data_IF_520411361674
#
_entry.id   IF_520411361674
#
_cell.length_a   1.000
_cell.length_b   1.000
_cell.length_c   1.000
_cell.angle_alpha   90.00
_cell.angle_beta   90.00
_cell.angle_gamma   90.00
#
_symmetry.space_group_name_H-M   'P 1'
#
loop_
_entity.id
_entity.type
_entity.pdbx_description
1 polymer ?
#
# COMPACT_ATOMS: atom_id res chain seq x y z
N UNK A 1 15.25 -0.69 2.32
CA UNK A 1 15.50 -1.64 2.56
C UNK A 1 14.67 -2.90 1.74
N UNK A 2 15.03 -3.40 1.04
CA UNK A 2 14.25 -4.85 -0.01
C UNK A 2 12.91 -5.24 0.81
N UNK A 3 11.57 -5.00 0.51
CA UNK A 3 10.40 -5.65 0.87
C UNK A 3 10.83 -7.50 0.62
N UNK A 4 10.37 -8.25 1.48
CA UNK A 4 10.16 -9.59 1.25
C UNK A 4 9.09 -9.89 0.44
N UNK A 5 9.60 -10.24 -1.20
CA UNK A 5 7.89 -10.80 -2.11
C UNK A 5 7.67 -12.15 -2.13
N UNK A 6 8.60 -13.56 -1.56
CA UNK A 6 8.09 -14.60 -0.87
C UNK A 6 7.59 -15.23 -0.19
N UNK A 7 6.84 -13.95 0.73
CA UNK A 7 5.87 -14.67 1.69
C UNK A 7 4.40 -14.42 1.13
N UNK A 8 3.80 -14.70 2.24
CA UNK A 8 1.78 -14.92 2.31
C UNK A 8 1.55 -13.53 1.51
N UNK A 9 2.26 -12.65 1.72
CA UNK A 9 1.26 -11.61 1.08
C UNK A 9 1.98 -11.16 0.08
N UNK A 10 1.45 -10.82 -1.39
CA UNK A 10 2.03 -10.62 -2.30
C UNK A 10 2.11 -9.12 -2.88
N UNK A 11 3.35 -8.51 -2.60
CA UNK A 11 3.26 -7.30 -2.76
C UNK A 11 3.13 -6.97 -4.53
N UNK A 12 2.49 -6.00 -4.67
CA UNK A 12 2.31 -5.44 -5.85
C UNK A 12 2.78 -3.90 -5.91
N UNK A 13 1.96 -2.87 -4.98
CA UNK A 13 3.08 -1.51 -5.14
C UNK A 13 3.68 -1.47 -3.44
N UNK A 14 4.63 -0.74 -3.72
CA UNK A 14 5.62 -0.76 -2.55
C UNK A 14 6.38 0.96 -2.66
N UNK A 15 6.44 0.99 -1.07
CA UNK A 15 7.36 2.08 -0.69
C UNK A 15 8.59 1.68 -0.15
N UNK A 16 9.92 1.13 -0.69
CA UNK A 16 11.30 0.96 -0.45
C UNK A 16 11.88 1.08 0.98
N UNK A 17 11.63 2.87 0.37
CA UNK A 17 12.73 3.60 1.31
C UNK A 17 11.62 4.35 2.02
N UNK A 18 11.02 3.90 2.85
CA UNK A 18 10.18 4.46 4.28
C UNK A 18 10.49 4.67 5.37
N UNK A 19 12.01 4.14 5.30
CA UNK A 19 12.44 4.54 6.77
C UNK A 19 13.46 5.81 6.72
N UNK A 20 13.07 6.20 5.66
CA UNK A 20 13.71 7.86 5.31
C UNK A 20 12.52 8.64 5.55
N UNK A 21 11.44 8.61 5.39
CA UNK A 21 10.16 8.70 4.95
C UNK A 21 8.98 9.34 6.68
N UNK A 22 9.61 8.05 7.37
CA UNK A 22 8.40 7.88 8.41
C UNK A 22 8.27 9.22 9.45
N UNK A 23 8.34 10.32 9.05
CA UNK A 23 8.20 11.47 10.24
C UNK A 23 9.77 11.92 10.94
N UNK A 24 8.67 11.91 12.23
CA UNK A 24 10.38 12.26 12.73
C UNK A 24 10.55 11.20 13.30
N UNK A 25 10.71 9.81 12.70
CA UNK A 25 12.04 8.53 12.91
C UNK A 25 12.66 8.24 11.80
N UNK A 26 12.17 9.05 10.45
CA UNK A 26 13.11 8.86 9.55
C UNK A 26 14.56 8.90 10.03
N UNK A 27 15.63 7.98 9.22
CA UNK A 27 16.70 7.54 9.43
C UNK A 27 16.68 6.50 10.00
N UNK A 28 16.03 6.27 11.25
CA UNK A 28 16.36 5.76 13.07
C UNK A 28 14.29 4.92 13.39
N UNK A 29 14.25 4.96 11.84
CA UNK A 29 12.81 4.12 12.38
C UNK A 29 12.51 2.22 11.86
N UNK A 30 11.93 1.89 12.57
CA UNK A 30 11.48 0.20 12.87
C UNK A 30 10.70 -0.48 11.80
N UNK A 31 10.05 0.87 10.99
CA UNK A 31 9.44 0.70 9.80
C UNK A 31 10.04 0.74 8.71
N UNK A 32 10.69 -0.94 7.51
CA UNK A 32 11.37 -0.49 6.85
C UNK A 32 10.88 -0.52 5.33
N UNK A 33 9.58 -0.13 4.86
CA UNK A 33 8.90 -0.60 3.94
C UNK A 33 7.72 -0.53 4.15
N UNK A 34 6.80 0.37 3.01
CA UNK A 34 5.22 0.13 2.72
C UNK A 34 5.01 -1.04 1.42
N UNK A 35 4.21 -1.47 1.67
CA UNK A 35 3.59 -2.38 0.43
C UNK A 35 1.70 -2.53 0.46
N UNK A 36 1.36 -2.41 -0.92
CA UNK A 36 -0.06 -2.77 -1.05
C UNK A 36 -0.03 -4.12 -1.96
N UNK A 37 -0.58 -5.40 -1.92
CA UNK A 37 -0.60 -6.50 -2.44
C UNK A 37 -1.57 -7.41 -1.56
N UNK A 38 -1.49 -8.36 -2.65
CA UNK A 38 -2.78 -9.63 -2.16
C UNK A 38 -2.53 -10.16 -0.77
N UNK A 39 -3.90 -10.50 -0.18
CA UNK A 39 -4.19 -11.17 0.94
C UNK A 39 -4.23 -12.89 0.89
N UNK A 40 -3.14 -13.85 1.48
CA UNK A 40 -3.83 -14.85 1.14
C UNK A 40 -4.50 -15.76 2.40
N UNK A 41 -4.88 -15.37 2.97
CA UNK A 41 -6.25 -15.18 3.91
C UNK A 41 -7.91 -15.67 3.02
N UNK A 42 -8.39 -16.25 2.45
CA UNK A 42 -9.43 -16.33 2.43
C UNK A 42 -10.07 -17.69 2.15
N UNK A 43 -11.52 -18.13 2.28
CA UNK A 43 -12.11 -19.28 2.12
C UNK A 43 -12.68 -19.31 0.55
N UNK A 44 -11.83 -19.90 0.17
CA UNK A 44 -12.23 -20.66 -1.27
C UNK A 44 -12.32 -19.75 -2.18
N UNK A 45 -11.51 -18.90 -2.68
CA UNK A 45 -11.25 -18.86 -4.17
C UNK A 45 -11.08 -16.68 -4.12
N UNK A 46 -11.83 -16.15 -3.03
CA UNK A 46 -11.64 -15.02 -2.86
C UNK A 46 -10.22 -14.27 -2.44
N UNK A 47 -10.22 -12.80 -2.68
CA UNK A 47 -8.55 -12.61 -2.73
C UNK A 47 -8.88 -10.96 -2.50
N UNK A 48 -8.45 -11.09 -1.44
CA UNK A 48 -8.81 -9.43 -0.93
C UNK A 48 -7.26 -8.29 -1.02
N UNK A 49 -7.03 -7.12 -0.66
CA UNK A 49 -6.21 -6.57 -0.43
C UNK A 49 -6.25 -6.02 0.84
N UNK A 50 -4.62 -5.92 1.80
CA UNK A 50 -4.81 -5.63 2.81
C UNK A 50 -3.74 -5.05 3.91
N UNK A 51 -3.86 -3.90 4.35
CA UNK A 51 -2.71 -3.75 5.02
C UNK A 51 -2.33 -4.43 6.57
N UNK A 52 -1.51 -4.48 6.90
CA UNK A 52 -1.03 -5.76 8.40
C UNK A 52 0.13 -5.31 9.13
N UNK A 53 0.12 -6.50 10.55
CA UNK A 53 0.17 -5.26 11.86
C UNK A 53 0.09 -6.59 13.32
N UNK A 54 0.72 -6.65 14.10
CA UNK A 54 -0.02 -6.88 15.50
C UNK A 54 0.72 -7.01 16.80
N UNK A 55 0.10 -7.08 18.17
CA UNK A 55 0.28 -7.37 19.74
C UNK A 55 -0.47 -7.97 20.82
N UNK A 56 0.28 -8.39 21.83
CA UNK A 56 0.14 -9.59 22.87
C UNK A 56 -0.63 -8.70 24.50
N UNK A 57 -1.24 -9.59 24.41
CA UNK A 57 -1.81 -8.68 26.24
C UNK A 57 -1.45 -9.27 27.35
N UNK A 58 -0.73 -10.26 27.16
CA UNK A 58 -0.40 -11.04 28.96
C UNK A 58 -0.18 -12.81 28.57
N UNK A 59 -1.19 -13.05 28.37
CA UNK A 59 -1.66 -14.92 28.29
C UNK A 59 -1.54 -15.37 26.74
N UNK A 60 -2.10 -14.76 25.43
CA UNK A 60 -1.81 -14.72 24.15
C UNK A 60 -1.16 -14.48 23.62
N UNK A 61 -0.38 -14.82 22.51
CA UNK A 61 -0.22 -14.26 21.29
C UNK A 61 -1.83 -13.50 20.48
N UNK A 62 -1.66 -12.60 20.15
CA UNK A 62 -2.36 -12.29 19.10
C UNK A 62 -0.98 -11.78 17.93
N UNK A 63 -1.45 -12.55 16.66
CA UNK A 63 -0.53 -12.71 15.22
C UNK A 63 -0.66 -11.37 14.39
N UNK A 64 -2.20 -11.14 13.90
CA UNK A 64 -1.93 -10.29 12.45
C UNK A 64 -2.80 -8.82 12.84
N UNK A 65 -2.60 -7.82 13.19
CA UNK A 65 -3.32 -6.06 13.36
C UNK A 65 -2.67 -5.03 14.57
N UNK A 66 -1.33 -4.44 14.46
CA UNK A 66 -0.62 -3.85 15.44
C UNK A 66 -1.29 -2.26 15.51
N UNK A 67 -0.07 -1.73 16.44
CA UNK A 67 -0.17 -0.12 16.81
C UNK A 67 0.36 0.32 15.93
N UNK A 68 -0.22 1.21 15.36
CA UNK A 68 0.43 2.03 14.28
C UNK A 68 0.21 3.76 14.84
N UNK A 69 1.34 4.72 14.41
CA UNK A 69 1.69 5.95 14.51
C UNK A 69 0.60 6.59 13.79
N UNK A 70 -0.18 7.25 14.28
CA UNK A 70 -1.47 8.02 13.12
C UNK A 70 -0.51 8.42 11.67
N UNK A 71 0.66 9.31 11.80
CA UNK A 71 1.26 9.33 10.64
C UNK A 71 1.28 8.31 9.61
N UNK A 72 1.63 7.13 10.00
CA UNK A 72 1.83 5.56 9.24
C UNK A 72 0.36 5.20 8.56
N UNK A 73 -0.33 5.65 9.42
CA UNK A 73 -2.53 5.58 9.18
C UNK A 73 -2.30 6.16 7.98
N UNK A 74 -2.08 7.52 8.24
CA UNK A 74 -1.95 8.78 7.25
C UNK A 74 -1.10 8.59 5.64
N UNK A 75 -0.18 8.00 5.75
CA UNK A 75 0.59 7.41 5.20
C UNK A 75 0.57 6.37 3.41
N UNK A 76 -0.31 5.60 4.51
CA UNK A 76 -0.85 4.38 3.79
C UNK A 76 -2.26 4.85 3.10
N UNK A 77 -2.71 5.74 4.04
CA UNK A 77 -3.89 6.30 3.11
C UNK A 77 -3.56 7.26 1.63
N UNK A 78 -1.99 8.05 1.51
CA UNK A 78 -1.86 8.64 0.70
C UNK A 78 -1.18 7.37 -0.29
N UNK A 79 -0.56 6.51 -0.06
CA UNK A 79 -0.07 5.01 -1.03
C UNK A 79 -1.28 4.87 -1.47
N UNK A 80 -2.68 4.31 -1.18
CA UNK A 80 -3.49 4.04 -1.17
C UNK A 80 -4.03 4.54 -2.28
N UNK A 81 -4.11 5.94 -2.37
CA UNK A 81 -4.53 7.27 -3.10
C UNK A 81 -4.00 7.30 -4.10
N UNK A 82 -2.23 7.06 -4.36
CA UNK A 82 -1.29 7.65 -5.25
C UNK A 82 -1.85 5.85 -6.24
N UNK A 83 -2.24 4.99 -5.28
CA UNK A 83 -2.30 3.70 -6.10
C UNK A 83 -3.64 3.86 -7.08
N UNK A 84 -4.64 3.85 -6.70
CA UNK A 84 -5.74 4.67 -7.23
C UNK A 84 -5.72 5.72 -8.41
N UNK A 85 -5.45 6.88 -8.21
CA UNK A 85 -4.62 7.33 -9.20
C UNK A 85 -3.52 6.87 -10.75
N UNK A 86 -2.78 6.04 -10.41
CA UNK A 86 -2.38 4.89 -11.14
C UNK A 86 -3.06 4.14 -11.99
N UNK A 87 -3.99 3.56 -11.02
CA UNK A 87 -4.50 2.42 -12.12
C UNK A 87 -5.76 2.74 -12.71
N UNK A 88 -6.47 4.00 -12.53
CA UNK A 88 -7.28 5.11 -13.18
C UNK A 88 -6.55 4.67 -14.76
N UNK A 89 -5.50 5.11 -14.50
CA UNK A 89 -4.91 5.05 -16.31
C UNK A 89 -4.04 4.50 -16.99
N UNK A 90 -3.61 3.07 -15.89
CA UNK A 90 -2.77 1.91 -16.16
C UNK A 90 -3.47 1.42 -17.10
N UNK A 91 -4.35 0.66 -17.58
CA UNK A 91 -4.95 0.31 -19.11
C UNK A 91 -4.13 0.66 -20.44
N UNK A 92 -3.74 2.00 -20.14
CA UNK A 92 -2.55 2.27 -21.43
C UNK A 92 -1.22 2.16 -21.49
N UNK A 93 -1.11 1.10 -20.42
CA UNK A 93 -0.01 0.16 -20.49
C UNK A 93 -0.05 -1.42 -20.57
N UNK A 94 0.49 -1.99 -21.14
CA UNK A 94 0.26 -3.79 -21.40
C UNK A 94 0.18 -4.07 -20.57
N UNK A 95 1.45 -4.11 -19.82
CA UNK A 95 1.50 -4.65 -18.44
C UNK A 95 0.78 -3.97 -17.00
N UNK A 96 -0.19 -2.92 -17.27
CA UNK A 96 -0.54 -2.05 -16.38
C UNK A 96 0.63 -0.90 -15.60
N UNK A 97 1.60 -1.17 -16.51
CA UNK A 97 2.56 -0.11 -16.04
C UNK A 97 3.77 0.15 -16.60
N UNK A 98 4.51 1.24 -16.60
CA UNK A 98 5.97 1.28 -17.52
C UNK A 98 6.71 0.18 -17.06
N UNK A 99 7.39 -0.73 -17.66
CA UNK A 99 8.34 -1.90 -17.75
C UNK A 99 10.06 -1.08 -17.26
N UNK A 100 9.85 -0.16 -18.15
CA UNK A 100 11.06 0.60 -17.79
C UNK A 100 11.50 1.86 -16.98
N UNK A 101 9.87 2.02 -16.40
CA UNK A 101 10.22 3.33 -15.60
C UNK A 101 8.53 2.95 -14.56
N UNK A 102 9.54 1.80 -13.54
CA UNK A 102 8.37 1.38 -12.33
C UNK A 102 7.80 2.15 -11.33
N UNK A 103 8.58 3.77 -11.36
CA UNK A 103 8.18 4.48 -10.37
C UNK A 103 7.04 4.76 -10.92
N UNK A 104 6.09 4.98 -10.10
CA UNK A 104 4.87 5.68 -10.36
C UNK A 104 4.70 7.25 -9.67
N UNK A 105 5.51 7.86 -8.84
CA UNK A 105 5.45 8.92 -8.30
C UNK A 105 6.38 9.31 -7.01
N UNK A 106 6.70 10.57 -6.32
CA UNK A 106 7.65 10.87 -5.51
C UNK A 106 7.30 11.84 -4.51
N UNK A 107 5.95 11.57 -3.56
CA UNK A 107 5.48 12.52 -2.57
C UNK A 107 6.58 12.65 -1.67
N UNK A 108 6.31 14.37 -1.59
CA UNK A 108 7.13 14.90 -0.41
C UNK A 108 6.64 15.09 0.92
N UNK A 109 7.06 14.60 2.45
CA UNK A 109 6.56 14.48 3.59
C UNK A 109 7.63 14.65 4.25
N UNK A 110 7.47 14.62 5.81
CA UNK A 110 8.49 14.91 6.93
C UNK A 110 8.87 13.84 6.65
N UNK A 111 10.90 14.52 6.00
CA UNK A 111 11.93 13.33 6.57
C UNK A 111 12.35 13.26 4.92
N UNK A 112 12.59 12.23 4.28
CA UNK A 112 12.27 12.09 2.35
C UNK A 112 10.81 12.02 1.72
N UNK A 113 11.00 11.90 0.65
CA UNK A 113 9.62 11.82 -0.44
C UNK A 113 9.25 10.22 -0.80
N UNK A 114 8.24 9.92 -0.02
CA UNK A 114 8.15 8.37 -0.64
C UNK A 114 8.12 8.25 -1.97
N UNK A 115 8.80 6.99 -2.15
CA UNK A 115 9.00 6.27 -3.76
C UNK A 115 7.80 5.54 -4.04
N UNK A 116 6.97 5.77 -4.23
CA UNK A 116 5.98 5.01 -4.37
C UNK A 116 6.23 4.20 -6.03
N UNK A 117 6.48 2.88 -6.01
CA UNK A 117 6.77 2.07 -7.35
C UNK A 117 5.98 0.92 -7.50
N UNK A 118 5.79 0.21 -8.38
CA UNK A 118 5.88 -1.17 -8.62
C UNK A 118 6.71 -1.96 -8.68
N UNK A 119 6.21 -3.18 -8.30
CA UNK A 119 6.98 -4.47 -7.46
C UNK A 119 7.67 -5.10 -8.45
N UNK A 120 8.76 -5.08 -8.98
CA UNK A 120 8.99 -5.65 -10.13
C UNK A 120 10.16 -6.75 -9.57
N UNK A 121 10.53 -7.28 -8.36
CA UNK A 121 10.89 -8.54 -7.35
C UNK A 121 10.10 -9.26 -6.58
N UNK A 122 8.61 -9.30 -7.42
CA UNK A 122 7.44 -10.02 -7.37
C UNK A 122 8.25 -11.09 -8.42
N UNK A 123 8.32 -12.28 -8.56
CA UNK A 123 8.38 -12.78 -9.43
C UNK A 123 6.97 -13.09 -10.46
N UNK A 124 5.87 -12.94 -9.86
CA UNK A 124 4.48 -13.12 -10.35
C UNK A 124 3.87 -12.10 -10.93
N UNK A 125 4.29 -10.63 -10.55
CA UNK A 125 3.89 -9.02 -11.06
C UNK A 125 3.68 -9.17 -11.73
N UNK A 126 3.32 -9.79 -13.01
CA UNK A 126 2.20 -9.69 -14.48
C UNK A 126 1.44 -10.12 -14.25
N UNK A 127 0.70 -11.49 -13.60
CA UNK A 127 -0.53 -11.97 -13.02
C UNK A 127 -0.71 -11.35 -11.95
N UNK A 128 -0.19 -10.89 -10.85
CA UNK A 128 -0.39 -9.84 -9.43
C UNK A 128 -1.43 -8.90 -9.90
N UNK A 129 -0.34 -8.41 -10.82
CA UNK A 129 -0.82 -6.86 -11.18
C UNK A 129 -2.78 -6.93 -11.43
N UNK A 130 -2.44 -7.59 -12.77
CA UNK A 130 -4.04 -7.74 -13.16
C UNK A 130 -4.56 -8.25 -12.13
N UNK A 131 -4.77 -9.35 -11.26
CA UNK A 131 -5.14 -9.91 -10.11
C UNK A 131 -6.02 -8.98 -8.83
N UNK A 132 -4.92 -7.67 -9.11
CA UNK A 132 -4.75 -6.37 -8.08
C UNK A 132 -5.84 -5.67 -8.79
N UNK A 133 -5.54 -5.35 -9.73
CA UNK A 133 -6.16 -4.32 -10.63
C UNK A 133 -7.62 -4.79 -10.86
N UNK A 134 -7.87 -5.86 -10.69
CA UNK A 134 -9.51 -6.76 -10.70
C UNK A 134 -10.07 -5.98 -9.43
N UNK A 135 -9.47 -6.74 -8.59
CA UNK A 135 -9.75 -7.04 -6.76
C UNK A 135 -10.34 -5.01 -6.32
N UNK A 136 -9.08 -4.20 -6.58
CA UNK A 136 -9.33 -2.97 -6.81
C UNK A 136 -10.87 -1.92 -7.72
N UNK A 137 -10.75 -2.79 -8.41
CA UNK A 137 -12.02 -2.12 -9.23
C UNK A 137 -13.76 -3.10 -8.69
N UNK A 138 -13.75 -4.60 -8.19
CA UNK A 138 -14.32 -4.97 -7.57
C UNK A 138 -14.70 -4.19 -6.04
N UNK A 139 -13.74 -3.61 -5.69
CA UNK A 139 -13.80 -2.79 -4.39
C UNK A 139 -14.50 -1.94 -4.84
N UNK A 140 -14.41 -0.67 -6.25
CA UNK A 140 -14.60 0.66 -6.25
C UNK A 140 -15.46 1.32 -5.53
N UNK A 141 -16.81 0.98 -5.28
CA UNK A 141 -17.64 1.54 -4.52
C UNK A 141 -17.47 1.73 -3.16
N UNK A 142 -16.81 0.56 -2.43
CA UNK A 142 -16.43 0.62 -1.06
C UNK A 142 -15.28 1.72 -0.93
N UNK A 143 -14.29 1.80 -1.37
CA UNK A 143 -13.34 2.33 -1.42
C UNK A 143 -13.75 3.63 -1.97
N UNK A 144 -14.40 3.99 -2.56
CA UNK A 144 -14.52 5.58 -3.44
C UNK A 144 -15.69 6.12 -2.33
N UNK A 145 -16.59 5.52 -1.27
CA UNK A 145 -17.30 5.89 -0.62
C UNK A 145 -16.53 6.41 0.83
N UNK A 146 -15.73 5.73 1.29
CA UNK A 146 -15.14 6.23 2.45
C UNK A 146 -13.69 7.26 1.63
N UNK A 147 -13.04 6.95 0.49
CA UNK A 147 -12.40 8.47 0.09
C UNK A 147 -12.86 9.77 -0.19
N UNK A 148 -14.43 9.51 -0.74
CA UNK A 148 -15.13 10.91 -0.76
C UNK A 148 -15.23 11.54 0.61
N UNK A 149 -15.85 10.38 1.64
CA UNK A 149 -16.04 10.77 2.97
C UNK A 149 -14.57 11.50 3.39
N UNK A 150 -13.75 10.52 3.20
CA UNK A 150 -12.25 11.43 3.53
C UNK A 150 -12.08 12.67 3.10
N UNK A 151 -12.11 13.25 1.95
CA UNK A 151 -12.05 14.20 1.13
C UNK A 151 -13.34 15.28 2.03
N UNK A 152 -14.26 15.05 1.96
CA UNK A 152 -15.22 16.06 2.78
C UNK A 152 -14.87 16.79 3.84
N UNK A 153 -14.54 15.89 4.85
CA UNK A 153 -13.82 15.65 6.09
C UNK A 153 -12.73 16.75 6.19
N UNK A 154 -11.55 16.07 5.73
CA UNK A 154 -10.66 17.08 5.35
C UNK A 154 -10.79 18.50 4.93
N UNK A 155 -11.51 18.71 3.93
CA UNK A 155 -12.20 19.82 3.56
C UNK A 155 -13.32 20.94 4.43
N UNK A 156 -13.37 20.64 5.15
CA UNK A 156 -14.54 20.82 6.72
C UNK A 156 -13.40 20.84 8.00
N UNK A 157 -12.18 20.54 7.82
CA UNK A 157 -11.15 20.92 8.34
C UNK A 157 -10.41 21.48 8.37
N UNK A 158 -10.42 22.41 6.83
CA UNK A 158 -9.15 23.39 6.29
C UNK A 158 -8.12 22.41 5.33
N UNK A 159 -8.04 21.45 5.13
CA UNK A 159 -7.08 21.00 4.01
C UNK A 159 -7.02 21.06 2.89
#
# INVERSE_FOLDING_TARGET
>A
MKIPTTLKHKPVIVSENYENVDGRYAYDSDAKGLSLGLAQWNDRGKVDISAKVWRYTGEKWSRQSEELPLHRVLDLAILICRTKLHFREAYRYENLYDVDKPIIDRVGLQGDAMTVAVCTDNEKIKEDIQLFSQVLSDDDELIGERLRTLSRILKEMGY
#
